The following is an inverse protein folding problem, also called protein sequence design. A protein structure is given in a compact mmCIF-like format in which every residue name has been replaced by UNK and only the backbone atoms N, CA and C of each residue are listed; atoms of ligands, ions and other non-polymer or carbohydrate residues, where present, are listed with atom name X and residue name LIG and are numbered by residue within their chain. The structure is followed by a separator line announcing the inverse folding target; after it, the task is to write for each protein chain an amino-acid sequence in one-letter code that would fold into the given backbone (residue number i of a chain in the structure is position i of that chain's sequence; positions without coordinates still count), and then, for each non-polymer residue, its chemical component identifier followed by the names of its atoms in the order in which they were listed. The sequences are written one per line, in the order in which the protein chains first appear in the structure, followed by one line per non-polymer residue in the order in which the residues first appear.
data_IF_660160142828
#
_entry.id   IF_660160142828
#
_cell.length_a   1.000
_cell.length_b   1.000
_cell.length_c   1.000
_cell.angle_alpha   90.00
_cell.angle_beta   90.00
_cell.angle_gamma   90.00
#
_symmetry.space_group_name_H-M   'P 1'
#
loop_
_entity.id
_entity.type
_entity.pdbx_description
1 polymer ?
#
# COMPACT_ATOMS: atom_id res chain seq x y z
N UNK A 1 -15.53 16.98 1.87
CA UNK A 1 -14.82 15.54 1.95
C UNK A 1 -15.72 14.98 2.66
N UNK A 2 -16.51 13.98 2.53
CA UNK A 2 -17.85 13.07 3.04
C UNK A 2 -16.69 11.94 3.25
N UNK A 3 -17.76 11.21 4.73
CA UNK A 3 -17.08 10.26 5.36
C UNK A 3 -17.79 9.01 4.81
N UNK A 4 -16.97 8.29 3.85
CA UNK A 4 -17.89 7.24 3.14
C UNK A 4 -17.81 6.02 4.30
N UNK A 5 -19.24 5.25 4.74
CA UNK A 5 -19.22 4.43 5.68
C UNK A 5 -19.43 2.92 5.18
N UNK A 6 -18.68 2.45 4.81
CA UNK A 6 -18.55 0.63 4.63
C UNK A 6 -19.34 -0.38 5.45
N UNK A 7 -20.27 -0.56 4.78
CA UNK A 7 -21.09 -1.93 5.21
C UNK A 7 -20.59 -3.31 6.20
N UNK A 8 -20.65 -3.52 6.65
CA UNK A 8 -20.00 -4.88 7.94
C UNK A 8 -19.62 -5.85 6.74
N UNK A 9 -18.44 -6.25 6.86
CA UNK A 9 -17.84 -7.45 6.73
C UNK A 9 -17.29 -7.13 4.83
N UNK A 10 -17.33 -6.03 4.70
CA UNK A 10 -17.12 -5.91 2.86
C UNK A 10 -15.53 -5.16 2.80
N UNK A 11 -14.75 -5.97 2.91
CA UNK A 11 -13.27 -5.64 3.07
C UNK A 11 -13.05 -5.81 1.34
N UNK A 12 -13.45 -5.88 0.46
CA UNK A 12 -13.28 -5.72 -0.99
C UNK A 12 -13.77 -4.49 -1.68
N UNK A 13 -14.36 -3.97 -0.39
CA UNK A 13 -14.94 -2.22 -0.79
C UNK A 13 -13.84 -1.39 0.07
N UNK A 14 -12.68 -1.93 0.69
CA UNK A 14 -11.82 -0.98 1.39
C UNK A 14 -10.58 -0.84 0.58
N UNK A 15 -9.98 -0.18 -0.43
CA UNK A 15 -8.98 0.15 -0.74
C UNK A 15 -7.61 -0.39 -0.18
N UNK A 16 -7.76 0.02 1.42
CA UNK A 16 -6.78 -0.09 2.10
C UNK A 16 -6.66 -1.06 2.35
N UNK A 17 -7.41 -2.32 2.35
CA UNK A 17 -6.96 -3.68 2.77
C UNK A 17 -6.48 -4.14 1.45
N UNK A 18 -6.71 -3.90 0.24
CA UNK A 18 -5.81 -4.30 -0.59
C UNK A 18 -4.13 -4.33 -0.92
N UNK A 19 -4.22 -2.66 -0.67
CA UNK A 19 -2.94 -1.97 -0.21
C UNK A 19 -2.36 -2.59 0.42
N UNK A 20 -2.72 -3.16 2.08
CA UNK A 20 -2.13 -3.63 3.00
C UNK A 20 -1.85 -5.04 2.55
N UNK A 21 -2.43 -5.97 1.44
CA UNK A 21 -2.35 -7.60 1.55
C UNK A 21 -1.14 -7.36 0.17
N UNK A 22 -0.89 -6.53 -0.43
CA UNK A 22 0.28 -6.04 -1.62
C UNK A 22 1.31 -5.58 -0.75
N UNK A 23 1.31 -4.82 0.12
CA UNK A 23 2.54 -4.37 1.05
C UNK A 23 3.26 -5.60 1.92
N UNK A 24 2.40 -6.32 2.26
CA UNK A 24 2.78 -7.37 3.09
C UNK A 24 3.58 -8.38 2.13
N UNK A 25 2.67 -8.75 1.21
CA UNK A 25 3.55 -9.67 -0.06
C UNK A 25 4.59 -9.33 -0.61
N UNK A 26 4.75 -8.93 -0.80
CA UNK A 26 5.70 -7.48 -1.93
C UNK A 26 7.16 -7.09 -1.18
N UNK A 27 6.86 -6.74 -0.37
CA UNK A 27 7.83 -5.71 0.76
C UNK A 27 8.35 -6.60 2.18
N UNK A 28 7.14 -6.92 3.03
CA UNK A 28 7.75 -7.71 3.97
C UNK A 28 7.62 -8.97 4.38
N UNK A 29 7.13 -9.83 2.63
CA UNK A 29 7.05 -11.42 3.13
C UNK A 29 8.15 -12.14 3.58
N UNK A 30 9.67 -11.66 2.86
CA UNK A 30 10.59 -12.04 3.50
C UNK A 30 11.74 -11.65 4.48
N UNK A 31 11.29 -11.12 5.17
CA UNK A 31 12.04 -10.01 6.44
C UNK A 31 11.57 -10.71 7.76
N UNK A 32 12.31 -11.12 8.36
CA UNK A 32 12.45 -11.03 9.87
C UNK A 32 12.32 -9.96 10.71
N UNK A 33 11.85 -9.49 11.77
CA UNK A 33 11.92 -8.29 12.31
C UNK A 33 12.69 -8.60 13.77
N UNK A 34 13.71 -8.00 13.83
CA UNK A 34 14.51 -8.57 15.66
C UNK A 34 13.17 -7.80 16.17
N UNK A 35 12.56 -6.42 16.16
CA UNK A 35 12.08 -5.63 17.25
C UNK A 35 10.95 -4.22 16.39
N UNK A 36 10.19 -4.22 17.39
CA UNK A 36 8.66 -3.34 17.10
C UNK A 36 9.36 -1.76 16.53
N UNK A 37 10.70 -1.31 16.62
CA UNK A 37 10.91 -0.52 15.74
C UNK A 37 11.65 -0.66 14.56
N UNK A 38 12.24 -2.01 14.20
CA UNK A 38 12.94 -2.50 13.42
C UNK A 38 11.31 -2.38 12.44
N UNK A 39 10.34 -2.77 12.44
CA UNK A 39 9.36 -3.58 11.94
C UNK A 39 8.20 -2.19 11.40
N UNK A 40 8.93 -1.04 12.32
CA UNK A 40 8.29 0.06 12.02
C UNK A 40 8.69 0.97 10.95
N UNK A 41 10.05 1.03 11.15
CA UNK A 41 10.83 1.59 10.00
C UNK A 41 10.51 0.86 8.45
N UNK A 42 10.95 -0.39 8.33
CA UNK A 42 10.66 -1.14 7.34
C UNK A 42 9.39 -0.82 6.79
N UNK A 43 7.79 -1.12 7.40
CA UNK A 43 6.66 -0.57 6.97
C UNK A 43 6.41 0.61 6.61
N UNK A 44 7.20 1.88 7.29
CA UNK A 44 7.75 3.05 6.56
C UNK A 44 8.29 2.96 4.95
N UNK A 45 8.99 2.44 5.19
CA UNK A 45 10.19 2.68 3.91
C UNK A 45 9.23 1.95 2.87
N UNK A 46 8.78 0.54 2.96
CA UNK A 46 7.86 -0.02 2.24
C UNK A 46 6.56 1.14 1.86
N UNK A 47 6.01 1.46 2.28
CA UNK A 47 4.78 2.58 2.00
C UNK A 47 5.61 3.41 0.66
N UNK A 48 6.44 3.72 1.76
CA UNK A 48 7.27 5.08 0.52
C UNK A 48 7.40 4.39 -0.93
N UNK A 49 8.43 3.08 -0.71
CA UNK A 49 8.36 2.43 -2.34
C UNK A 49 6.92 2.08 -3.24
N UNK A 50 5.97 1.56 -2.36
CA UNK A 50 5.00 1.55 -2.68
C UNK A 50 4.17 2.50 -3.88
N UNK A 51 4.38 3.88 -3.00
CA UNK A 51 4.14 4.94 -3.08
C UNK A 51 4.43 5.87 -4.79
N UNK A 52 5.80 5.63 -4.63
CA UNK A 52 6.66 6.01 -5.74
C UNK A 52 6.12 5.21 -7.11
N UNK A 53 6.32 3.83 -6.58
CA UNK A 53 5.99 2.70 -7.57
C UNK A 53 4.47 3.24 -8.85
N UNK A 54 3.37 3.64 -7.45
CA UNK A 54 1.81 3.79 -7.89
C UNK A 54 2.33 5.13 -8.67
N UNK A 55 2.73 6.23 -8.00
CA UNK A 55 3.13 7.68 -8.70
C UNK A 55 3.70 7.62 -9.82
N UNK A 56 4.74 6.64 -10.63
CA UNK A 56 5.35 6.49 -11.64
C UNK A 56 4.42 5.97 -12.79
N UNK A 57 3.85 4.64 -12.41
CA UNK A 57 2.62 4.24 -13.16
C UNK A 57 1.66 5.40 -13.54
N UNK A 58 0.78 5.78 -12.65
CA UNK A 58 -0.05 7.35 -12.82
C UNK A 58 0.60 7.80 -13.76
N UNK A 59 1.97 8.59 -13.67
CA UNK A 59 2.20 9.44 -14.70
C UNK A 59 3.04 8.60 -16.09
N UNK A 60 3.03 7.49 -16.31
CA UNK A 60 3.06 6.55 -17.21
C UNK A 60 2.11 6.75 -18.12
N UNK A 61 1.15 6.41 -17.56
CA UNK A 61 -0.40 6.25 -18.16
C UNK A 61 -0.75 7.21 -18.87
N UNK A 62 -0.35 8.78 -18.22
CA UNK A 62 -0.77 9.80 -18.27
C UNK A 62 -0.49 10.19 -19.66
N UNK A 63 1.00 9.48 -19.87
CA UNK A 63 1.88 10.32 -21.20
C UNK A 63 1.67 9.07 -22.60
N UNK A 64 1.06 7.89 -22.27
CA UNK A 64 0.37 7.39 -23.28
C UNK A 64 -1.05 7.52 -23.68
N UNK A 65 -1.34 8.08 -22.99
CA UNK A 65 -3.18 8.24 -23.01
C UNK A 65 -3.16 9.91 -23.81
N UNK A 66 -1.85 10.13 -24.73
CA UNK A 66 -1.95 11.39 -25.71
C UNK A 66 -1.37 11.69 -26.51
#
# INVERSE_FOLDING_TARGET
MCVEWLPRYAPELNDIEHAWRDLKRHFLAHQTFRDLDHLDRAIHAAVTDLNNERQSKTCANLRIAA
#
